data_IF_275087264650
#
_entry.id   IF_275087264650
#
_cell.length_a   1.000
_cell.length_b   1.000
_cell.length_c   1.000
_cell.angle_alpha   90.00
_cell.angle_beta   90.00
_cell.angle_gamma   90.00
#
_symmetry.space_group_name_H-M   'P 1'
#
loop_
_entity.id
_entity.type
_entity.pdbx_description
1 polymer ?
#
# COMPACT_ATOMS: atom_id res chain seq x y z
N UNK A 1 -4.19 0.32 13.12
CA UNK A 1 -5.11 1.48 12.06
C UNK A 1 -6.55 1.03 12.39
N UNK A 2 -6.87 2.21 12.94
CA UNK A 2 -8.53 2.31 13.28
C UNK A 2 -8.80 2.90 12.08
N UNK A 3 -9.74 2.15 11.51
CA UNK A 3 -10.53 2.26 10.09
C UNK A 3 -11.85 2.85 10.95
N UNK A 4 -12.42 3.63 9.94
CA UNK A 4 -13.68 4.11 10.54
C UNK A 4 -14.23 4.98 11.12
N UNK A 5 -13.28 5.73 11.57
CA UNK A 5 -13.39 7.40 12.39
C UNK A 5 -12.71 8.55 11.82
N UNK A 6 -14.03 9.39 11.48
CA UNK A 6 -13.59 10.14 10.68
C UNK A 6 -13.06 11.88 11.54
N UNK A 7 -12.53 12.85 10.94
CA UNK A 7 -12.29 13.86 11.40
C UNK A 7 -13.02 14.53 12.07
N UNK A 8 -14.24 14.93 11.73
CA UNK A 8 -15.64 15.20 12.63
C UNK A 8 -15.76 14.96 13.58
N UNK A 9 -15.76 13.86 13.49
CA UNK A 9 -16.49 12.92 14.80
C UNK A 9 -14.99 13.32 15.81
N UNK A 10 -13.70 12.72 15.42
CA UNK A 10 -12.99 13.13 16.18
C UNK A 10 -12.78 14.34 17.20
N UNK A 11 -13.17 15.34 16.35
CA UNK A 11 -13.14 16.62 16.54
C UNK A 11 -14.50 16.67 17.86
N UNK A 12 -15.33 16.07 17.49
CA UNK A 12 -16.74 15.46 18.22
C UNK A 12 -16.21 15.13 19.88
N UNK A 13 -15.99 14.14 19.59
CA UNK A 13 -15.32 12.59 20.62
C UNK A 13 -14.13 13.63 21.87
N UNK A 14 -12.91 14.28 21.00
CA UNK A 14 -11.96 15.04 21.53
C UNK A 14 -12.10 16.64 21.96
N UNK A 15 -13.13 17.27 21.28
CA UNK A 15 -13.21 19.06 21.49
C UNK A 15 -12.06 19.32 20.70
N UNK A 16 -11.20 18.83 20.04
CA UNK A 16 -10.13 19.66 20.21
C UNK A 16 -10.32 19.68 18.16
N UNK A 17 -9.53 21.13 17.91
CA UNK A 17 -10.10 21.45 16.68
C UNK A 17 -9.04 21.26 15.62
N UNK A 18 -8.11 21.04 15.98
CA UNK A 18 -6.76 20.11 15.31
C UNK A 18 -6.93 18.85 15.51
N UNK A 19 -6.75 18.18 14.51
CA UNK A 19 -6.75 16.68 14.32
C UNK A 19 -6.01 16.50 13.04
N UNK A 20 -5.02 15.32 13.23
CA UNK A 20 -4.13 14.58 12.17
C UNK A 20 -4.75 13.29 12.45
N UNK A 21 -4.78 12.58 10.93
CA UNK A 21 -5.39 11.13 11.34
C UNK A 21 -4.33 10.82 10.20
N UNK A 22 -3.55 9.42 11.68
CA UNK A 22 -2.62 8.89 10.38
C UNK A 22 -2.80 7.41 9.93
N UNK A 23 -2.67 7.45 8.78
CA UNK A 23 -2.91 5.61 8.18
C UNK A 23 -2.15 5.47 7.70
N UNK A 24 -1.08 4.17 8.73
CA UNK A 24 0.21 3.86 8.72
C UNK A 24 0.12 2.12 7.90
N UNK A 25 1.03 1.63 7.62
CA UNK A 25 0.59 0.14 7.34
C UNK A 25 2.00 -0.50 8.03
N UNK A 26 2.31 -2.23 7.93
CA UNK A 26 2.77 -2.78 8.75
C UNK A 26 4.38 -2.63 8.87
N UNK A 27 5.12 -2.27 7.72
CA UNK A 27 6.38 -2.40 7.08
C UNK A 27 6.98 -1.10 8.05
N UNK A 28 6.24 -0.32 8.85
CA UNK A 28 6.61 0.81 10.29
C UNK A 28 7.79 0.12 11.07
N UNK A 29 7.46 -1.45 11.39
CA UNK A 29 7.82 -2.26 12.19
C UNK A 29 9.26 -2.17 11.74
N UNK A 30 9.67 -1.82 10.52
CA UNK A 30 11.01 -2.26 9.95
C UNK A 30 11.67 -1.09 9.63
N UNK A 31 11.02 0.36 10.24
CA UNK A 31 11.30 1.56 9.48
C UNK A 31 11.02 1.65 7.84
N UNK A 32 10.37 1.27 7.56
CA UNK A 32 10.23 1.25 5.74
C UNK A 32 8.64 1.42 5.69
N UNK A 33 7.77 2.06 6.62
CA UNK A 33 6.24 2.10 6.86
C UNK A 33 6.26 3.38 5.17
N UNK A 34 4.87 2.94 5.19
CA UNK A 34 3.93 4.79 4.71
C UNK A 34 3.22 5.04 5.46
N UNK A 35 3.20 6.27 5.75
CA UNK A 35 2.25 7.16 7.03
C UNK A 35 1.52 8.04 5.85
N UNK A 36 0.35 7.66 5.33
CA UNK A 36 -0.45 8.91 5.03
C UNK A 36 -1.43 9.83 6.48
N UNK A 37 -1.19 10.88 6.20
CA UNK A 37 -1.75 12.39 6.92
C UNK A 37 -2.97 12.62 6.25
N UNK A 38 -4.09 13.07 7.21
CA UNK A 38 -4.74 13.56 6.90
C UNK A 38 -5.85 14.73 7.93
N UNK A 39 -5.20 15.70 8.00
CA UNK A 39 -5.84 17.08 8.78
C UNK A 39 -6.27 17.84 8.78
N UNK A 40 -6.93 17.99 9.61
CA UNK A 40 -8.30 19.24 9.71
C UNK A 40 -7.44 20.52 9.04
N UNK A 41 -8.90 21.68 8.56
CA UNK A 41 -8.76 22.79 8.12
C UNK A 41 -8.15 23.46 9.40
N UNK A 42 -7.89 23.37 10.52
CA UNK A 42 -7.25 24.19 11.34
C UNK A 42 -5.97 24.18 12.22
N UNK A 43 -5.19 23.62 11.30
CA UNK A 43 -3.83 22.75 11.12
C UNK A 43 -2.97 24.02 10.47
N UNK A 44 -2.07 24.32 11.48
CA UNK A 44 -1.10 25.47 11.34
C UNK A 44 0.00 24.87 10.52
N UNK A 45 1.17 25.20 9.39
CA UNK A 45 2.17 24.83 8.86
C UNK A 45 2.97 24.26 10.36
N UNK A 46 3.18 24.45 11.24
CA UNK A 46 4.08 23.98 12.33
C UNK A 46 3.05 22.65 12.64
N UNK A 47 2.28 22.17 13.15
CA UNK A 47 1.45 21.10 13.34
C UNK A 47 1.30 20.10 12.08
N UNK A 48 1.51 20.58 11.28
CA UNK A 48 2.31 19.45 9.88
C UNK A 48 3.46 19.02 9.76
N UNK A 49 4.33 20.29 10.74
CA UNK A 49 5.98 19.76 10.42
C UNK A 49 6.60 19.20 11.56
N UNK A 50 5.92 19.28 12.63
CA UNK A 50 6.08 18.43 13.90
C UNK A 50 5.27 17.04 13.51
N UNK A 51 4.61 17.12 12.95
CA UNK A 51 3.69 15.12 12.69
C UNK A 51 4.96 14.76 11.72
N UNK A 52 5.43 15.49 11.11
CA UNK A 52 6.00 14.89 10.05
C UNK A 52 7.74 14.20 10.09
N UNK A 53 7.85 14.88 11.05
CA UNK A 53 9.14 14.80 11.90
C UNK A 53 8.84 13.59 12.64
N UNK A 54 7.68 13.45 13.28
CA UNK A 54 7.42 12.14 14.29
C UNK A 54 7.52 11.08 13.59
N UNK A 55 6.81 11.12 12.14
CA UNK A 55 6.63 9.42 11.59
C UNK A 55 7.37 9.81 10.64
N UNK A 56 8.28 10.04 10.14
CA UNK A 56 9.50 10.48 9.40
C UNK A 56 10.63 8.84 10.06
N UNK A 57 10.41 9.06 11.56
CA UNK A 57 11.25 7.86 11.80
C UNK A 57 11.10 6.68 11.67
N UNK A 58 10.31 6.07 11.33
CA UNK A 58 9.19 5.01 10.75
C UNK A 58 9.04 5.15 9.54
N UNK A 59 9.07 5.71 8.81
CA UNK A 59 8.92 5.90 7.17
C UNK A 59 8.85 6.63 6.32
N UNK A 60 7.80 6.53 5.52
CA UNK A 60 7.65 7.99 4.43
C UNK A 60 6.14 8.26 4.84
N UNK A 61 6.36 9.97 5.36
CA UNK A 61 5.23 10.40 5.19
C UNK A 61 4.54 11.09 3.92
N UNK A 62 3.20 11.41 3.63
CA UNK A 62 2.03 12.20 2.53
C UNK A 62 0.90 12.15 3.22
N UNK A 63 0.77 13.79 2.86
CA UNK A 63 -0.11 14.08 2.74
C UNK A 63 -1.75 13.99 1.53
N UNK A 64 -2.59 13.54 2.13
CA UNK A 64 -4.16 12.82 1.55
C UNK A 64 -4.40 14.18 1.17
N UNK A 65 -5.37 14.49 -0.10
CA UNK A 65 -5.83 15.80 -0.52
C UNK A 65 -7.13 15.83 0.12
N UNK A 66 -8.17 15.14 0.93
CA UNK A 66 -9.22 14.65 1.67
C UNK A 66 -9.82 13.30 2.24
N UNK A 67 -10.24 13.41 3.20
CA UNK A 67 -10.74 12.40 3.71
C UNK A 67 -11.24 10.91 3.15
N UNK A 68 -12.25 11.65 2.10
CA UNK A 68 -12.60 10.50 1.37
C UNK A 68 -11.69 9.72 0.73
N UNK A 69 -10.76 10.05 0.05
CA UNK A 69 -9.33 9.22 0.49
C UNK A 69 -9.17 7.87 0.98
N UNK A 70 -9.46 8.08 2.43
CA UNK A 70 -8.52 7.05 3.73
C UNK A 70 -9.18 5.79 3.19
N UNK A 71 -10.15 5.08 2.36
CA UNK A 71 -10.54 3.92 1.74
C UNK A 71 -9.90 3.23 1.18
N UNK A 72 -9.62 4.16 -0.37
CA UNK A 72 -8.55 4.03 -1.30
C UNK A 72 -7.04 3.45 -0.38
N UNK A 73 -6.93 4.59 0.99
CA UNK A 73 -5.20 4.41 0.85
C UNK A 73 -4.98 3.21 1.53
N UNK A 74 -6.31 2.50 2.42
CA UNK A 74 -6.08 1.59 3.09
C UNK A 74 -6.28 0.41 2.35
N UNK A 75 -7.06 0.65 1.38
CA UNK A 75 -6.69 -0.86 -0.06
C UNK A 75 -5.68 -0.65 -0.49
N UNK A 76 -5.24 -0.29 -0.98
CA UNK A 76 -3.87 0.16 -1.69
C UNK A 76 -2.26 0.22 -1.09
N UNK A 77 -2.41 0.70 0.13
CA UNK A 77 -0.95 0.90 1.10
C UNK A 77 -1.05 0.21 2.21
N UNK A 78 -2.26 0.23 2.85
CA UNK A 78 -2.78 -0.38 4.36
C UNK A 78 -2.47 -2.04 3.96
N UNK A 79 -3.18 -2.66 3.18
CA UNK A 79 -3.35 -4.21 3.27
C UNK A 79 -1.81 -4.50 2.14
N UNK A 80 -1.29 -3.33 1.22
CA UNK A 80 -0.56 -3.57 0.42
C UNK A 80 0.56 -4.41 0.25
N UNK A 81 1.41 -4.56 1.85
CA UNK A 81 2.28 -5.33 2.14
C UNK A 81 1.66 -6.66 1.95
N UNK A 82 0.49 -6.97 2.45
CA UNK A 82 0.07 -8.70 2.44
C UNK A 82 -0.10 -9.30 0.83
N UNK A 83 -0.13 -8.28 -0.31
CA UNK A 83 0.07 -8.38 -2.05
C UNK A 83 1.26 -8.90 -1.73
N UNK A 84 2.18 -7.88 -1.32
CA UNK A 84 3.48 -8.71 -2.06
C UNK A 84 3.70 -9.86 -1.34
N UNK A 85 3.29 -10.36 -0.13
CA UNK A 85 3.80 -11.35 0.41
C UNK A 85 3.33 -12.90 0.21
N UNK A 86 2.05 -12.38 -0.53
CA UNK A 86 1.16 -13.61 -1.44
C UNK A 86 2.23 -13.84 -2.83
N UNK A 87 2.26 -12.52 -3.11
CA UNK A 87 3.57 -12.63 -4.83
C UNK A 87 4.71 -13.48 -4.66
N UNK A 88 5.37 -12.77 -3.45
CA UNK A 88 7.09 -13.72 -3.22
C UNK A 88 6.68 -14.80 -3.21
N UNK A 89 5.78 -15.28 -1.77
CA UNK A 89 5.77 -16.65 -1.87
C UNK A 89 5.02 -17.74 -2.50
N UNK A 90 4.11 -17.04 -3.81
CA UNK A 90 4.32 -18.04 -4.68
C UNK A 90 5.13 -18.29 -5.94
N UNK A 91 5.98 -16.98 -5.91
CA UNK A 91 7.10 -16.97 -6.88
C UNK A 91 8.25 -18.55 -6.05
N UNK A 92 8.96 -17.84 -4.91
CA UNK A 92 9.31 -19.05 -4.01
C UNK A 92 9.07 -20.65 -4.36
N UNK A 93 8.14 -20.58 -3.92
CA UNK A 93 7.07 -21.93 -4.10
C UNK A 93 7.33 -22.46 -5.56
N UNK A 94 7.11 -21.78 -6.33
CA UNK A 94 7.27 -21.88 -8.09
C UNK A 94 8.81 -22.29 -8.56
N UNK A 95 9.47 -21.61 -7.49
CA UNK A 95 11.16 -21.97 -7.84
C UNK A 95 11.63 -22.97 -7.44
N UNK A 96 10.99 -23.75 -6.07
CA UNK A 96 11.44 -24.87 -5.11
C UNK A 96 10.54 -25.88 -6.20
N UNK A 97 9.61 -25.74 -6.86
CA UNK A 97 9.36 -26.66 -8.46
C UNK A 97 10.41 -27.06 -9.15
N UNK A 98 10.44 -25.89 -9.52
CA UNK A 98 11.62 -25.88 -11.02
C UNK A 98 13.05 -26.57 -10.26
N UNK A 99 13.25 -27.03 -9.35
CA UNK A 99 14.31 -27.46 -8.05
C UNK A 99 15.42 -26.71 -7.71
N UNK A 100 14.60 -25.66 -7.10
CA UNK A 100 15.96 -24.34 -6.92
C UNK A 100 15.23 -24.97 -5.17
N UNK A 101 16.56 -24.74 -4.37
CA UNK A 101 16.86 -24.52 -2.91
C UNK A 101 16.03 -23.16 -2.26
N UNK A 102 15.17 -24.03 -1.87
CA UNK A 102 13.85 -22.64 -1.47
C UNK A 102 14.90 -21.13 -0.58
N UNK A 103 16.24 -21.16 0.17
CA UNK A 103 16.51 -20.13 0.58
C UNK A 103 17.23 -19.43 -0.51
N UNK A 104 17.81 -20.27 -1.07
CA UNK A 104 18.37 -19.82 -2.89
C UNK A 104 17.29 -19.08 -3.95
N UNK A 105 16.08 -19.60 -3.46
CA UNK A 105 14.90 -19.25 -4.31
C UNK A 105 14.11 -17.70 -4.04
N UNK A 106 14.31 -17.67 -2.58
CA UNK A 106 14.35 -16.36 -1.68
C UNK A 106 14.79 -15.44 -1.78
N UNK A 107 16.24 -15.32 -2.02
CA UNK A 107 17.15 -14.52 -2.08
C UNK A 107 17.05 -13.60 -3.61
N UNK A 108 17.01 -14.70 -4.44
CA UNK A 108 16.70 -14.34 -5.79
C UNK A 108 15.77 -13.51 -6.03
N UNK A 109 14.66 -13.69 -5.65
CA UNK A 109 13.69 -13.23 -5.68
C UNK A 109 13.24 -11.52 -5.13
N UNK A 110 13.75 -11.70 -3.78
CA UNK A 110 14.25 -10.47 -2.56
C UNK A 110 14.81 -9.36 -3.53
N UNK A 111 15.92 -10.27 -4.30
CA UNK A 111 16.77 -9.21 -4.91
C UNK A 111 16.27 -8.44 -6.28
N UNK A 112 15.60 -9.84 -7.26
CA UNK A 112 15.13 -9.24 -8.07
C UNK A 112 13.87 -8.11 -7.76
N UNK A 113 13.09 -8.10 -7.07
CA UNK A 113 12.10 -7.23 -6.41
C UNK A 113 12.58 -6.02 -5.81
N UNK A 114 13.57 -6.24 -5.15
CA UNK A 114 13.76 -4.65 -4.58
C UNK A 114 14.71 -3.80 -5.70
N UNK A 115 15.42 -4.65 -6.65
CA UNK A 115 15.97 -3.80 -7.99
C UNK A 115 15.00 -3.73 -8.64
N UNK A 116 13.81 -4.11 -8.87
CA UNK A 116 12.65 -3.58 -9.85
C UNK A 116 11.68 -2.18 -9.51
N UNK A 117 11.81 -1.84 -7.97
CA UNK A 117 11.09 -1.23 -7.43
C UNK A 117 12.62 -0.21 -7.27
N UNK A 118 13.38 -0.07 -6.49
CA UNK A 118 14.51 1.09 -7.35
C UNK A 118 14.64 1.47 -8.40
N UNK A 119 14.65 0.51 -9.61
CA UNK A 119 14.25 1.27 -11.11
C UNK A 119 13.33 1.91 -11.38
N UNK A 120 12.46 1.82 -11.10
CA UNK A 120 11.44 2.50 -10.70
C UNK A 120 11.14 4.16 -9.95
N UNK A 121 12.04 3.73 -9.09
CA UNK A 121 11.70 5.44 -8.24
C UNK A 121 13.27 6.27 -8.16
N UNK A 122 14.30 5.69 -9.58
CA UNK A 122 15.38 6.21 -9.86
C UNK A 122 15.25 6.64 -10.93
N UNK A 123 13.86 6.40 -11.57
CA UNK A 123 13.61 6.83 -13.05
C UNK A 123 12.44 7.79 -12.53
N UNK A 124 12.29 8.63 -13.75
CA UNK A 124 10.79 8.82 -14.32
C UNK A 124 10.03 8.82 -15.19
N UNK A 125 10.37 7.09 -15.25
CA UNK A 125 9.19 5.90 -16.07
C UNK A 125 8.42 5.59 -15.37
N UNK A 126 7.29 5.33 -15.82
CA UNK A 126 6.05 4.41 -15.60
C UNK A 126 6.22 3.01 -15.34
N UNK A 127 5.93 2.26 -14.20
CA UNK A 127 6.48 0.61 -14.63
C UNK A 127 5.93 -0.21 -15.49
N UNK A 128 5.07 0.39 -16.48
CA UNK A 128 5.03 -0.48 -17.75
C UNK A 128 5.38 -0.56 -18.69
N UNK A 129 6.33 1.38 -19.07
CA UNK A 129 7.46 1.05 -19.60
C UNK A 129 8.57 0.38 -19.46
N UNK A 130 8.80 0.52 -17.90
CA UNK A 130 10.23 -0.38 -17.64
C UNK A 130 9.87 -1.42 -17.46
N UNK A 131 8.85 -2.32 -17.61
CA UNK A 131 8.30 -3.81 -18.01
C UNK A 131 8.42 -3.90 -19.55
N UNK A 132 8.25 -2.81 -20.35
CA UNK A 132 8.54 -3.25 -22.00
C UNK A 132 10.17 -3.00 -22.20
N UNK A 133 10.53 -2.37 -21.47
CA UNK A 133 12.30 -2.16 -21.75
C UNK A 133 13.28 -3.40 -21.21
N UNK A 134 12.92 -4.06 -20.17
CA UNK A 134 13.32 -5.61 -20.06
C UNK A 134 12.93 -6.62 -20.86
N UNK A 135 11.85 -6.41 -21.53
CA UNK A 135 11.27 -7.40 -22.06
C UNK A 135 11.33 -7.47 -23.86
N UNK A 136 12.37 -9.07 -24.06
CA UNK A 136 12.81 -8.95 -25.61
C UNK A 136 11.55 -9.42 -26.47
N UNK A 137 11.26 -9.12 -27.32
CA UNK A 137 10.44 -9.90 -28.33
C UNK A 137 11.03 -11.36 -28.71
N UNK A 138 9.97 -12.14 -28.59
CA UNK A 138 10.41 -13.50 -28.49
C UNK A 138 11.03 -14.17 -27.44
N UNK A 139 11.15 -12.87 -26.10
CA UNK A 139 11.95 -13.50 -25.49
C UNK A 139 11.23 -14.58 -23.89
N UNK A 140 12.37 -14.82 -22.84
CA UNK A 140 11.97 -15.42 -22.02
C UNK A 140 10.59 -14.71 -21.00
N UNK A 141 11.05 -13.75 -20.93
CA UNK A 141 10.18 -12.60 -19.80
C UNK A 141 8.98 -12.37 -20.62
N UNK A 142 8.75 -12.08 -22.18
CA UNK A 142 7.50 -11.80 -22.62
C UNK A 142 6.68 -13.38 -22.75
N UNK A 143 7.22 -14.89 -22.36
CA UNK A 143 5.97 -15.75 -22.58
C UNK A 143 5.73 -16.17 -20.96
N UNK A 144 6.20 -15.82 -20.04
CA UNK A 144 5.58 -15.53 -18.40
C UNK A 144 4.58 -14.46 -18.65
N UNK A 145 4.87 -13.40 -19.00
CA UNK A 145 3.54 -11.96 -19.17
C UNK A 145 2.61 -12.09 -20.15
N UNK A 146 2.45 -12.99 -21.05
CA UNK A 146 1.83 -13.69 -21.89
C UNK A 146 0.93 -14.06 -21.30
N UNK A 147 1.42 -15.27 -20.02
CA UNK A 147 0.78 -16.14 -19.15
C UNK A 147 -0.15 -15.25 -18.00
N UNK A 148 0.31 -13.65 -17.89
CA UNK A 148 -0.30 -13.10 -16.61
C UNK A 148 -1.23 -12.90 -17.68
N UNK A 149 -1.80 -12.12 -18.98
CA UNK A 149 -2.20 -11.79 -19.57
C UNK A 149 -3.48 -12.69 -19.83
N UNK A 150 -3.06 -14.19 -20.50
CA UNK A 150 -4.34 -15.21 -20.19
C UNK A 150 -4.74 -15.35 -19.33
N UNK A 151 -4.01 -15.27 -17.99
CA UNK A 151 -5.06 -15.53 -17.07
C UNK A 151 -5.52 -14.10 -16.72
N UNK A 152 -5.78 -12.98 -16.94
CA UNK A 152 -6.29 -11.52 -16.60
C UNK A 152 -5.58 -11.09 -15.06
N UNK A 153 -4.46 -11.57 -14.72
CA UNK A 153 -4.14 -11.52 -13.93
C UNK A 153 -4.04 -9.71 -13.31
N UNK A 154 -3.91 -8.90 -14.16
CA UNK A 154 -4.35 -7.32 -14.13
C UNK A 154 -6.17 -7.19 -13.46
N UNK A 155 -6.75 -7.97 -14.32
CA UNK A 155 -8.05 -7.71 -13.45
C UNK A 155 -8.40 -8.44 -12.29
N UNK A 156 -7.74 -9.50 -12.06
CA UNK A 156 -7.92 -9.93 -10.58
C UNK A 156 -7.09 -9.15 -9.62
N UNK A 157 -6.00 -8.56 -9.75
CA UNK A 157 -5.28 -7.79 -8.62
C UNK A 157 -6.91 -6.21 -8.87
N UNK A 158 -6.76 -5.80 -10.25
CA UNK A 158 -8.10 -4.55 -9.64
C UNK A 158 -9.32 -5.38 -8.62
N UNK A 159 -9.73 -6.36 -9.54
CA UNK A 159 -10.91 -6.79 -8.37
C UNK A 159 -11.23 -7.57 -7.20
N UNK A 160 -9.34 -7.78 -6.25
CA UNK A 160 -9.01 -7.91 -5.04
C UNK A 160 -8.80 -6.36 -4.42
N UNK A 161 -8.16 -5.48 -5.10
CA UNK A 161 -7.97 -3.87 -4.29
C UNK A 161 -9.28 -3.51 -4.23
N UNK A 162 -10.01 -3.36 -5.29
CA UNK A 162 -12.09 -3.21 -4.91
C UNK A 162 -12.30 -3.76 -4.03
N UNK A 163 -12.48 -4.89 -4.19
CA UNK A 163 -12.72 -5.85 -2.38
C UNK A 163 -12.31 -5.19 -1.10
N UNK A 164 -11.26 -5.31 -0.74
CA UNK A 164 -10.57 -4.18 -0.05
C UNK A 164 -11.01 -2.89 0.34
N UNK A 165 -11.07 -2.37 -0.92
CA UNK A 165 -11.87 -1.01 -0.46
C UNK A 165 -13.00 -0.98 -0.09
N UNK A 166 -14.00 -1.70 -0.95
CA UNK A 166 -15.10 -1.95 -0.36
C UNK A 166 -15.78 -2.45 1.17
N UNK A 167 -14.87 -3.52 1.98
CA UNK A 167 -14.86 -4.27 3.21
C UNK A 167 -14.18 -2.76 4.23
N UNK A 168 -13.85 -2.35 3.34
CA UNK A 168 -12.79 -1.11 4.53
C UNK A 168 -13.97 0.05 4.83
N UNK A 169 -14.69 0.69 3.41
CA UNK A 169 -16.13 1.35 3.73
C UNK A 169 -17.13 0.81 4.59
N UNK A 170 -17.65 -0.48 4.20
CA UNK A 170 -18.30 -0.84 5.34
C UNK A 170 -17.85 -1.16 6.92
N UNK A 171 -16.51 -1.45 6.99
CA UNK A 171 -16.26 -1.08 8.48
C UNK A 171 -16.13 0.20 8.99
N UNK A 172 -16.07 1.27 8.06
CA UNK A 172 -16.33 2.10 8.36
C UNK A 172 -17.86 2.82 9.04
N UNK A 173 -18.95 1.95 8.18
CA UNK A 173 -20.00 2.29 8.12
C UNK A 173 -20.13 1.69 9.97
N UNK A 174 -20.01 0.95 10.12
CA UNK A 174 -20.28 -0.41 11.52
C UNK A 174 -19.79 0.70 12.58
N UNK A 175 -18.55 0.94 12.36
CA UNK A 175 -17.88 2.29 13.55
C UNK A 175 -18.63 3.23 13.99
N UNK A 176 -19.29 3.54 12.88
CA UNK A 176 -20.01 5.12 12.73
C UNK A 176 -21.36 4.75 13.71
N UNK A 177 -22.36 3.10 13.22
CA UNK A 177 -23.13 3.04 13.67
C UNK A 177 -22.68 3.17 15.27
N UNK A 178 -21.96 2.48 15.67
CA UNK A 178 -21.72 2.44 16.96
C UNK A 178 -21.16 3.35 17.85
N UNK A 179 -20.29 4.16 16.91
CA UNK A 179 -20.21 5.63 17.40
C UNK A 179 -21.57 6.32 18.25
N UNK A 180 -22.62 6.73 17.14
CA UNK A 180 -23.99 7.47 17.15
C UNK A 180 -24.84 6.63 18.30
N UNK A 181 -24.30 5.68 18.63
CA UNK A 181 -25.57 4.95 19.35
C UNK A 181 -24.99 5.26 21.06
N UNK A 182 -24.02 5.74 21.40
CA UNK A 182 -23.43 6.17 22.53
C UNK A 182 -23.41 7.79 22.80
#
# INVERSE_FOLDING_TARGET
MMAGVNIKQLMSITGSKKIIRVISNPPVLTYTGTHVLIGSDYLEPLDKEVIETIYSATGRTYWANSESQSDAIIALSGSGPAYFFYILDSMVKTGVSMGLDKQFALDLILQAASGAVEMVRKSNVQPSELCGKVTLANGITESALRMFELGNLSDDIRLALKAAYHRSKEISLEINAEITRH
#
